data_IF_238337595162
#
_entry.id   IF_238337595162
#
_cell.length_a   1.000
_cell.length_b   1.000
_cell.length_c   1.000
_cell.angle_alpha   90.00
_cell.angle_beta   90.00
_cell.angle_gamma   90.00
#
_symmetry.space_group_name_H-M   'P 1'
#
loop_
_entity.id
_entity.type
_entity.pdbx_description
1 polymer ?
#
# COMPACT_ATOMS: atom_id res chain seq x y z
N UNK A 1 12.98 -6.16 10.58
CA UNK A 1 11.48 -5.60 10.16
C UNK A 1 11.83 -4.50 9.23
N UNK A 2 11.46 -5.10 7.80
CA UNK A 2 11.44 -4.25 6.92
C UNK A 2 9.93 -4.16 6.31
N UNK A 3 10.17 -2.98 5.57
CA UNK A 3 9.18 -2.63 4.93
C UNK A 3 8.75 -2.38 3.39
N UNK A 4 7.82 -3.16 2.69
CA UNK A 4 8.41 -2.90 1.12
C UNK A 4 6.62 -2.41 0.87
N UNK A 5 7.00 -1.41 -0.49
CA UNK A 5 5.83 -1.11 -1.44
C UNK A 5 5.69 -2.14 -2.36
N UNK A 6 4.29 -2.54 -2.52
CA UNK A 6 3.61 -2.99 -3.04
C UNK A 6 3.20 -2.14 -4.35
N UNK A 7 3.06 -2.16 -5.27
CA UNK A 7 2.74 -1.13 -6.95
C UNK A 7 1.08 -1.70 -7.12
N UNK A 8 1.15 -2.32 -6.64
CA UNK A 8 -0.59 -2.92 -6.98
C UNK A 8 -0.66 -3.62 -8.99
N UNK A 9 -1.09 -2.65 -9.20
CA UNK A 9 -1.52 -3.11 -10.96
C UNK A 9 -0.21 -2.90 -11.89
N UNK A 10 0.46 -1.66 -11.56
CA UNK A 10 1.93 -1.26 -12.10
C UNK A 10 2.67 -2.36 -11.92
N UNK A 11 2.71 -3.39 -10.84
CA UNK A 11 3.89 -4.13 -11.36
C UNK A 11 3.73 -5.06 -12.53
N UNK A 12 2.31 -5.09 -13.44
CA UNK A 12 2.46 -5.54 -14.72
C UNK A 12 3.05 -4.74 -15.89
N UNK A 13 3.63 -3.37 -15.16
CA UNK A 13 3.96 -2.32 -16.59
C UNK A 13 5.47 -2.25 -16.05
N UNK A 14 6.14 -2.38 -14.57
CA UNK A 14 7.56 -2.31 -14.85
C UNK A 14 8.53 -3.40 -15.01
N UNK A 15 9.32 -3.37 -15.71
CA UNK A 15 10.48 -3.99 -16.59
C UNK A 15 11.35 -5.10 -15.58
N UNK A 16 11.20 -6.03 -14.82
CA UNK A 16 11.95 -6.72 -13.97
C UNK A 16 11.34 -6.56 -12.31
N UNK A 17 10.39 -6.32 -12.17
CA UNK A 17 9.91 -6.01 -10.76
C UNK A 17 8.48 -6.41 -10.74
N UNK A 18 7.61 -7.62 -11.44
CA UNK A 18 6.32 -8.19 -11.29
C UNK A 18 6.27 -8.17 -9.84
N UNK A 19 5.03 -9.02 -9.95
CA UNK A 19 4.19 -9.62 -8.44
C UNK A 19 5.34 -11.19 -8.47
N UNK A 20 5.89 -11.79 -9.35
CA UNK A 20 6.68 -12.52 -9.04
C UNK A 20 7.84 -12.67 -8.48
N UNK A 21 8.23 -11.35 -9.14
CA UNK A 21 9.72 -10.93 -8.31
C UNK A 21 9.66 -10.14 -7.36
N UNK A 22 8.53 -9.94 -6.85
CA UNK A 22 8.49 -9.20 -5.69
C UNK A 22 8.42 -10.39 -4.83
N UNK A 23 7.72 -11.24 -4.90
CA UNK A 23 7.27 -12.40 -3.91
C UNK A 23 8.77 -13.16 -4.17
N UNK A 24 9.90 -13.47 -5.23
CA UNK A 24 11.01 -13.82 -5.04
C UNK A 24 11.93 -13.34 -4.38
N UNK A 25 11.53 -11.60 -4.29
CA UNK A 25 12.33 -10.71 -3.37
C UNK A 25 12.49 -11.33 -1.76
N UNK A 26 10.95 -11.05 -1.59
CA UNK A 26 10.62 -11.81 0.01
C UNK A 26 11.29 -12.96 0.30
N UNK A 27 10.99 -13.95 -0.45
CA UNK A 27 11.56 -15.71 0.19
C UNK A 27 13.09 -15.30 0.00
N UNK A 28 13.85 -14.43 -0.31
CA UNK A 28 15.12 -13.91 -0.68
C UNK A 28 15.47 -13.81 0.93
N UNK A 29 14.33 -12.60 1.13
CA UNK A 29 14.82 -11.95 2.48
C UNK A 29 14.63 -12.94 3.69
N UNK A 30 14.10 -14.29 3.56
CA UNK A 30 14.20 -15.29 4.90
C UNK A 30 13.47 -14.48 5.94
N UNK A 31 12.10 -14.59 5.69
CA UNK A 31 11.81 -13.19 6.86
C UNK A 31 11.06 -14.43 7.71
N UNK A 32 10.65 -13.66 9.15
CA UNK A 32 9.59 -14.57 10.17
C UNK A 32 8.44 -14.89 10.00
N UNK A 33 7.79 -13.65 9.26
CA UNK A 33 6.38 -13.57 8.97
C UNK A 33 6.23 -12.40 7.33
N UNK A 34 5.52 -12.64 7.02
CA UNK A 34 5.02 -11.88 5.91
C UNK A 34 3.31 -11.25 6.10
N UNK A 35 3.27 -10.05 6.15
CA UNK A 35 2.19 -8.95 6.61
C UNK A 35 1.39 -8.27 5.24
N UNK A 36 0.96 -8.70 4.68
CA UNK A 36 -0.26 -7.87 3.93
C UNK A 36 -1.26 -6.37 4.51
N UNK A 37 -0.65 -5.27 4.06
CA UNK A 37 -1.90 -4.54 4.93
C UNK A 37 -2.99 -4.16 3.64
N UNK A 38 -2.75 -4.27 2.75
CA UNK A 38 -3.59 -3.63 1.20
C UNK A 38 -4.69 -4.42 1.01
N UNK A 39 -4.59 -5.91 1.86
CA UNK A 39 -6.11 -7.22 1.57
C UNK A 39 -6.23 -7.76 2.68
N UNK A 40 -7.29 -7.79 3.30
CA UNK A 40 -7.84 -8.65 4.49
C UNK A 40 -7.70 -9.80 4.22
N UNK A 41 -8.00 -10.88 5.53
CA UNK A 41 -7.73 -12.59 4.51
C UNK A 41 -9.53 -12.59 3.95
N UNK A 42 -10.61 -11.77 4.39
CA UNK A 42 -11.82 -12.23 3.69
C UNK A 42 -11.77 -11.77 2.13
N UNK A 43 -10.99 -10.86 1.61
CA UNK A 43 -10.80 -10.38 0.95
C UNK A 43 -9.75 -11.19 -0.12
N UNK A 44 -9.03 -12.03 0.44
CA UNK A 44 -7.69 -12.80 -0.45
C UNK A 44 -8.83 -14.26 -0.71
N UNK A 45 -9.61 -14.46 0.40
CA UNK A 45 -9.99 -15.86 0.01
C UNK A 45 -11.22 -15.88 -0.66
N UNK A 46 -11.71 -14.67 -1.42
CA UNK A 46 -12.87 -14.28 -2.62
C UNK A 46 -12.25 -13.93 -3.90
N UNK A 47 -10.66 -13.64 -3.88
CA UNK A 47 -10.13 -13.86 -5.04
C UNK A 47 -10.25 -12.21 -6.06
N UNK A 48 -10.16 -11.70 -5.02
CA UNK A 48 -10.26 -9.66 -5.56
C UNK A 48 -8.82 -9.80 -5.29
N UNK A 49 -7.89 -9.89 -4.60
CA UNK A 49 -6.70 -9.59 -4.77
C UNK A 49 -5.48 -10.75 -4.47
N UNK A 50 -4.19 -10.38 -4.66
CA UNK A 50 -3.07 -11.20 -3.57
C UNK A 50 -2.51 -12.21 -4.99
N UNK A 51 -2.24 -12.25 -6.15
CA UNK A 51 -1.40 -13.54 -6.67
C UNK A 51 -0.08 -13.51 -6.25
N UNK A 52 0.90 -12.60 -5.45
CA UNK A 52 2.16 -12.27 -5.06
C UNK A 52 1.44 -13.22 -3.49
N UNK A 53 0.60 -12.88 -2.88
CA UNK A 53 -0.30 -14.15 -1.76
C UNK A 53 0.00 -15.27 -2.20
N UNK A 54 -0.46 -15.97 -3.21
CA UNK A 54 -0.47 -17.28 -3.58
C UNK A 54 0.48 -17.80 -3.95
N UNK A 55 1.70 -17.10 -4.26
CA UNK A 55 3.35 -17.54 -4.87
C UNK A 55 4.02 -17.46 -3.15
N UNK A 56 3.78 -16.62 -2.36
CA UNK A 56 4.48 -17.09 -0.97
C UNK A 56 3.45 -18.13 -0.32
N UNK A 57 2.28 -18.48 -0.65
CA UNK A 57 1.85 -19.36 0.75
C UNK A 57 2.15 -20.39 -0.29
N UNK A 58 2.10 -20.85 -1.36
CA UNK A 58 3.05 -21.85 -2.03
C UNK A 58 4.53 -22.29 -1.50
N UNK A 59 5.29 -21.60 -0.95
CA UNK A 59 6.84 -21.86 -0.79
C UNK A 59 6.39 -22.35 0.93
N UNK A 60 7.22 -23.02 0.96
CA UNK A 60 7.21 -24.33 2.30
C UNK A 60 7.36 -23.03 3.53
N UNK A 61 8.84 -22.88 3.59
CA UNK A 61 9.83 -22.08 4.67
C UNK A 61 8.34 -21.12 4.84
N UNK A 62 7.52 -20.09 4.08
CA UNK A 62 6.41 -19.66 4.76
C UNK A 62 5.34 -20.33 4.43
N UNK A 63 4.88 -21.14 4.39
CA UNK A 63 3.22 -21.60 4.97
C UNK A 63 3.34 -21.52 6.12
N UNK A 64 1.58 -20.56 6.02
CA UNK A 64 1.49 -20.26 7.98
C UNK A 64 2.14 -19.17 8.32
N UNK A 65 3.54 -18.79 7.75
CA UNK A 65 3.70 -17.44 8.33
C UNK A 65 3.36 -15.91 7.19
N UNK A 66 1.90 -16.14 6.75
CA UNK A 66 1.47 -15.10 5.87
C UNK A 66 0.21 -14.36 6.76
N UNK A 67 0.47 -13.31 6.95
CA UNK A 67 -0.93 -12.83 7.92
C UNK A 67 -1.41 -11.55 6.75
N UNK A 68 -2.65 -11.18 7.06
CA UNK A 68 -3.28 -10.06 6.66
C UNK A 68 -3.78 -9.30 7.56
N UNK A 69 -3.20 -7.98 7.67
CA UNK A 69 -3.52 -6.68 8.88
C UNK A 69 -4.86 -5.42 7.95
N UNK A 70 -4.65 -6.20 6.48
CA UNK A 70 -5.46 -4.84 5.95
C UNK A 70 -7.13 -5.11 6.58
N UNK A 71 -7.49 -4.04 6.18
CA UNK A 71 -8.82 -3.17 6.75
C UNK A 71 -9.82 -3.66 5.26
N UNK A 72 -11.12 -4.49 5.50
CA UNK A 72 -11.81 -4.04 4.81
C UNK A 72 -12.44 -2.62 5.28
N UNK A 73 -12.10 -1.85 3.03
CA UNK A 73 -12.75 -0.44 3.46
C UNK A 73 -14.18 -0.55 3.36
N UNK A 74 -14.83 0.50 4.73
CA UNK A 74 -16.47 0.26 4.73
C UNK A 74 -16.95 0.96 3.40
N UNK A 75 -17.41 0.06 2.32
CA UNK A 75 -17.87 0.27 0.88
C UNK A 75 -17.91 1.74 0.85
N UNK A 76 -17.31 2.41 -0.05
CA UNK A 76 -17.83 3.66 -0.98
C UNK A 76 -18.69 4.80 -0.44
N UNK A 77 -18.25 4.92 1.31
CA UNK A 77 -18.29 6.14 1.53
C UNK A 77 -17.36 7.09 1.44
N UNK A 78 -16.28 6.86 1.06
CA UNK A 78 -14.80 7.53 1.36
C UNK A 78 -14.47 8.60 0.07
N UNK A 79 -15.67 9.61 -0.25
CA UNK A 79 -14.88 10.88 -0.68
C UNK A 79 -16.45 12.21 -0.20
N UNK A 80 -17.46 11.51 0.30
CA UNK A 80 -18.12 13.11 0.39
C UNK A 80 -18.33 13.88 -0.81
N UNK A 81 -18.40 13.10 -1.97
CA UNK A 81 -18.76 13.64 -3.77
C UNK A 81 -20.40 12.72 -4.23
N UNK A 82 -21.19 12.79 -2.71
CA UNK A 82 -22.48 12.12 -3.14
C UNK A 82 -23.55 13.08 -3.56
N UNK A 83 -22.96 14.51 -3.52
CA UNK A 83 -23.50 15.68 -4.32
C UNK A 83 -23.24 16.13 -5.10
N UNK A 84 -22.78 15.97 -6.81
CA UNK A 84 -21.80 16.45 -7.60
C UNK A 84 -22.59 17.90 -7.72
N UNK A 85 -21.90 18.86 -6.49
CA UNK A 85 -22.08 20.32 -7.04
C UNK A 85 -20.47 20.89 -8.06
N UNK A 86 -20.66 21.70 -8.73
CA UNK A 86 -19.61 21.90 -9.87
C UNK A 86 -18.21 22.00 -8.84
N UNK A 87 -18.00 22.49 -7.65
CA UNK A 87 -17.02 22.59 -7.13
C UNK A 87 -16.70 21.03 -6.82
N UNK A 88 -17.79 20.03 -6.27
CA UNK A 88 -17.09 18.94 -6.13
C UNK A 88 -16.72 18.31 -7.73
N UNK A 89 -16.86 18.31 -8.53
CA UNK A 89 -16.05 17.83 -10.04
C UNK A 89 -14.78 18.53 -9.73
N UNK A 90 -14.48 20.15 -9.80
CA UNK A 90 -13.47 20.51 -9.70
C UNK A 90 -12.28 19.65 -8.88
N UNK A 91 -12.85 19.88 -7.30
CA UNK A 91 -12.12 19.12 -6.30
C UNK A 91 -11.51 17.88 -6.96
N UNK A 92 -12.47 17.25 -7.63
CA UNK A 92 -12.08 15.33 -8.17
C UNK A 92 -11.30 15.09 -9.53
N UNK A 93 -11.14 16.52 -10.07
CA UNK A 93 -10.30 16.64 -11.39
C UNK A 93 -9.12 16.95 -10.73
N UNK A 94 -8.80 17.98 -9.91
CA UNK A 94 -7.70 18.27 -9.62
C UNK A 94 -6.29 17.21 -8.74
N UNK A 95 -7.50 16.69 -7.75
CA UNK A 95 -7.31 15.48 -7.40
C UNK A 95 -6.48 14.09 -8.39
N UNK A 96 -7.47 13.80 -9.16
CA UNK A 96 -7.11 12.98 -10.73
C UNK A 96 -5.83 13.67 -11.34
N UNK A 97 -5.63 14.39 -11.35
CA UNK A 97 -4.34 14.95 -12.11
C UNK A 97 -2.97 15.16 -11.40
N UNK A 98 -3.65 15.33 -9.96
CA UNK A 98 -2.32 15.19 -8.94
C UNK A 98 -2.06 13.58 -9.07
N UNK A 99 -2.93 12.75 -9.08
CA UNK A 99 -2.39 11.24 -9.04
C UNK A 99 -1.96 10.75 -10.13
N UNK A 100 -2.51 11.16 -11.75
CA UNK A 100 -1.90 10.70 -12.80
C UNK A 100 -0.64 11.26 -13.21
N UNK A 101 -0.29 12.95 -12.62
CA UNK A 101 0.88 12.97 -12.69
C UNK A 101 2.22 12.76 -11.84
N UNK A 102 1.96 12.16 -10.95
CA UNK A 102 3.04 11.49 -9.89
C UNK A 102 3.08 9.82 -10.10
N UNK A 103 1.79 9.20 -10.69
CA UNK A 103 2.13 8.10 -11.39
C UNK A 103 3.01 8.13 -12.70
N UNK A 104 2.63 8.80 -13.97
CA UNK A 104 3.31 8.71 -14.84
C UNK A 104 4.53 9.20 -14.44
N UNK A 105 4.85 9.92 -13.64
CA UNK A 105 6.33 9.92 -13.21
C UNK A 105 7.11 8.90 -12.64
N UNK A 106 6.54 8.25 -11.56
CA UNK A 106 7.14 6.97 -11.35
C UNK A 106 6.80 5.99 -11.94
N UNK A 107 6.26 5.65 -12.67
CA UNK A 107 6.53 4.47 -13.87
C UNK A 107 7.31 4.57 -14.88
N UNK A 108 8.04 5.67 -14.71
CA UNK A 108 8.84 6.02 -15.62
C UNK A 108 10.20 6.09 -14.62
N UNK A 109 10.23 6.21 -13.51
CA UNK A 109 11.03 6.14 -12.47
C UNK A 109 11.59 4.96 -12.16
N UNK A 110 10.56 4.26 -11.66
CA UNK A 110 10.78 2.54 -11.09
C UNK A 110 11.52 1.76 -12.28
N UNK A 111 12.22 1.22 -11.81
CA UNK A 111 12.71 0.16 -12.62
C UNK A 111 12.88 -1.38 -11.66
N UNK A 112 13.22 -1.47 -10.40
CA UNK A 112 13.11 -2.47 -9.44
C UNK A 112 12.28 -2.25 -8.00
N UNK A 113 12.89 -2.99 -7.17
CA UNK A 113 12.79 -3.05 -5.95
C UNK A 113 13.16 -1.79 -5.10
N UNK A 114 14.58 -1.78 -5.34
CA UNK A 114 15.50 -0.01 -4.77
C UNK A 114 14.70 1.57 -5.54
N UNK A 115 14.71 1.40 -6.36
CA UNK A 115 13.70 2.66 -7.06
C UNK A 115 12.62 2.62 -6.62
N UNK A 116 11.23 1.72 -6.68
CA UNK A 116 9.95 1.05 -5.54
C UNK A 116 9.84 2.04 -4.36
N UNK A 117 11.03 1.36 -3.23
CA UNK A 117 10.89 1.63 -1.78
C UNK A 117 11.79 2.69 -1.51
N UNK A 118 12.71 3.48 -2.52
CA UNK A 118 13.60 4.55 -2.52
C UNK A 118 12.76 5.79 -1.61
N UNK A 119 13.64 6.78 -1.51
CA UNK A 119 12.93 8.22 -0.56
C UNK A 119 11.95 9.12 -2.07
N UNK A 120 12.99 8.68 -3.05
CA UNK A 120 12.33 9.93 -4.11
C UNK A 120 10.42 9.07 -3.97
N UNK A 121 10.43 8.10 -4.23
CA UNK A 121 9.01 7.34 -3.87
C UNK A 121 8.39 7.72 -3.13
N UNK A 122 8.72 7.81 -1.67
CA UNK A 122 8.27 8.38 -0.45
C UNK A 122 7.68 9.67 -0.39
N UNK A 123 8.60 10.65 -0.48
CA UNK A 123 8.47 12.07 -1.16
C UNK A 123 7.17 12.60 -1.45
N UNK A 124 7.35 11.86 -2.97
CA UNK A 124 6.31 11.99 -4.22
C UNK A 124 4.63 11.75 -3.49
N UNK A 125 4.66 10.54 -2.72
CA UNK A 125 3.60 10.22 -2.21
C UNK A 125 3.21 11.12 -0.90
N UNK A 126 4.36 11.57 0.15
CA UNK A 126 4.03 12.43 0.89
C UNK A 126 3.36 13.32 0.19
N UNK A 127 3.64 13.99 -0.70
CA UNK A 127 3.76 15.43 -0.93
C UNK A 127 2.19 15.13 -1.71
N UNK A 128 1.77 13.98 -2.17
CA UNK A 128 0.69 13.71 -2.90
C UNK A 128 -0.84 14.18 -1.64
N UNK A 129 0.10 13.21 -0.64
CA UNK A 129 -1.01 13.01 0.66
C UNK A 129 -1.49 14.78 1.28
N UNK A 130 -0.57 15.48 1.63
CA UNK A 130 -0.41 17.17 1.76
C UNK A 130 -1.30 18.00 0.90
N UNK A 131 -0.81 17.49 -0.73
CA UNK A 131 -1.70 18.45 -1.66
C UNK A 131 -3.68 18.03 -1.83
N UNK A 132 -3.66 16.38 -1.20
CA UNK A 132 -4.41 15.91 -1.59
C UNK A 132 -5.31 16.51 -0.20
N UNK A 133 -5.15 16.27 1.22
CA UNK A 133 -5.79 16.84 2.07
C UNK A 133 -6.13 18.19 2.14
N UNK A 134 -5.72 18.99 1.45
CA UNK A 134 -5.75 20.85 1.45
C UNK A 134 -6.91 20.58 0.33
N UNK A 135 -7.26 20.13 -0.53
CA UNK A 135 -9.01 19.93 -1.74
C UNK A 135 -10.05 19.04 -0.89
N UNK A 136 -9.33 18.15 -0.44
CA UNK A 136 -10.70 17.60 0.18
C UNK A 136 -11.24 17.62 1.72
N UNK A 137 -9.95 18.44 2.31
CA UNK A 137 -10.32 19.05 4.09
C UNK A 137 -10.16 18.17 4.68
N UNK A 138 -10.72 18.66 6.12
CA UNK A 138 -10.34 17.42 7.29
C UNK A 138 -11.07 16.06 7.57
N UNK A 139 -11.96 16.28 6.89
CA UNK A 139 -12.97 14.79 6.98
C UNK A 139 -11.92 13.37 6.20
N UNK A 140 -11.39 13.81 4.99
CA UNK A 140 -10.79 12.91 4.40
C UNK A 140 -9.58 12.22 4.48
N UNK A 141 -8.84 13.51 5.32
CA UNK A 141 -7.33 12.88 6.42
C UNK A 141 -7.97 12.39 7.65
N UNK A 142 -8.76 12.83 8.18
CA UNK A 142 -9.52 12.16 9.58
C UNK A 142 -9.52 10.46 9.39
N UNK A 143 -10.39 10.19 8.06
CA UNK A 143 -10.58 9.06 7.66
C UNK A 143 -9.11 7.89 7.21
N UNK A 144 -8.44 8.86 6.28
CA UNK A 144 -7.27 8.16 6.24
C UNK A 144 -6.25 7.60 7.22
N UNK A 145 -6.15 8.49 8.32
CA UNK A 145 -5.48 8.49 9.40
C UNK A 145 -5.78 7.07 10.03
N UNK A 146 -7.37 7.25 10.72
CA UNK A 146 -7.87 5.91 11.31
C UNK A 146 -7.69 5.05 10.63
N UNK A 147 -7.84 5.00 9.12
CA UNK A 147 -7.78 3.45 8.58
C UNK A 147 -6.16 2.74 8.90
N UNK A 148 -5.17 3.76 8.55
CA UNK A 148 -3.78 3.49 8.99
C UNK A 148 -3.61 3.18 10.15
N UNK A 149 -3.93 3.33 11.41
CA UNK A 149 -4.10 3.70 12.57
C UNK A 149 -4.39 2.16 12.84
N UNK A 150 -5.47 2.06 12.33
CA UNK A 150 -6.28 0.29 12.38
C UNK A 150 -5.29 -0.91 12.25
N UNK A 151 -5.12 -0.33 10.88
CA UNK A 151 -3.55 -1.33 10.26
C UNK A 151 -2.56 -1.48 11.03
N UNK A 152 -2.13 -0.27 11.55
CA UNK A 152 -0.71 -0.44 12.49
C UNK A 152 -1.46 -1.44 13.84
N UNK A 153 -2.66 -0.85 14.45
CA UNK A 153 -2.62 -1.39 15.43
C UNK A 153 -2.60 -3.54 15.68
N UNK A 154 -3.24 -3.89 14.38
CA UNK A 154 -3.50 -4.91 13.08
C UNK A 154 -2.21 -5.75 13.71
N UNK A 155 -1.40 -4.94 12.74
CA UNK A 155 0.13 -5.65 12.89
C UNK A 155 0.84 -5.17 14.10
N UNK A 156 0.57 -4.74 15.25
CA UNK A 156 1.61 -4.09 16.28
C UNK A 156 0.23 -5.55 17.11
N UNK A 157 -0.66 -6.19 16.98
CA UNK A 157 -1.04 -6.80 17.42
C UNK A 157 -0.63 -8.42 17.21
N UNK A 158 -0.25 -9.02 16.30
CA UNK A 158 0.48 -9.89 15.39
C UNK A 158 1.73 -10.00 16.38
N UNK A 159 1.88 -11.10 17.08
CA UNK A 159 2.79 -11.57 17.69
C UNK A 159 4.16 -11.97 16.42
N UNK A 160 4.76 -10.54 16.16
CA UNK A 160 5.84 -11.16 14.84
C UNK A 160 7.17 -11.49 15.26
N UNK A 161 7.92 -12.59 14.69
CA UNK A 161 8.68 -12.98 15.03
C UNK A 161 10.19 -11.89 15.15
N UNK A 162 11.60 -12.11 15.17
CA UNK A 162 12.59 -11.26 14.82
C UNK A 162 12.71 -10.29 13.44
N UNK A 163 12.22 -11.30 12.65
CA UNK A 163 12.75 -10.18 10.92
C UNK A 163 11.52 -10.66 10.56
N UNK A 164 10.04 -9.62 10.64
CA UNK A 164 8.88 -9.37 10.04
C UNK A 164 9.11 -8.52 8.85
N UNK A 165 8.50 -9.18 7.31
CA UNK A 165 8.24 -8.45 6.18
C UNK A 165 7.41 -7.78 6.07
N UNK A 166 7.32 -6.40 5.83
CA UNK A 166 5.40 -5.92 5.97
C UNK A 166 5.56 -5.32 4.37
N UNK A 167 4.22 -5.70 3.87
CA UNK A 167 4.63 -5.50 2.50
C UNK A 167 2.62 -4.24 3.08
N UNK A 168 3.27 -2.91 1.91
CA UNK A 168 2.63 -1.97 2.04
C UNK A 168 2.32 -1.20 0.93
N UNK A 169 0.59 -0.82 0.61
CA UNK A 169 0.90 0.05 -0.32
C UNK A 169 1.75 1.60 -0.64
N UNK A 170 2.44 0.87 -1.92
CA UNK A 170 3.61 2.14 -2.18
C UNK A 170 3.18 3.91 -1.51
N UNK A 171 1.88 4.23 -1.88
CA UNK A 171 0.79 5.33 -1.59
C UNK A 171 1.21 5.33 -0.78
N UNK A 172 1.49 4.89 0.75
CA UNK A 172 1.00 4.43 2.42
C UNK A 172 2.47 4.29 2.93
N UNK A 173 3.54 3.80 1.80
CA UNK A 173 4.74 2.99 2.69
C UNK A 173 5.43 4.48 3.51
N UNK A 174 5.43 5.00 3.00
CA UNK A 174 6.46 6.53 4.23
C UNK A 174 5.63 6.44 5.20
N UNK A 175 4.07 6.57 5.56
CA UNK A 175 3.75 6.89 6.89
C UNK A 175 3.67 5.66 7.62
N UNK A 176 3.59 4.18 7.07
CA UNK A 176 4.09 3.16 7.82
C UNK A 176 5.70 2.77 8.14
N UNK A 177 6.75 3.49 7.35
CA UNK A 177 8.22 3.77 7.79
C UNK A 177 8.11 4.69 8.83
N UNK A 178 7.60 6.09 9.13
CA UNK A 178 7.43 6.81 10.42
C UNK A 178 6.80 6.23 11.53
N UNK A 179 5.98 5.24 11.67
CA UNK A 179 5.29 4.94 12.71
C UNK A 179 5.70 3.17 13.22
N UNK A 180 6.14 2.48 12.31
CA UNK A 180 6.20 1.15 12.64
C UNK A 180 7.94 1.43 13.11
N UNK A 181 8.97 2.37 12.03
CA UNK A 181 10.34 2.09 12.76
C UNK A 181 10.84 2.88 13.61
N UNK A 182 10.18 3.73 14.13
CA UNK A 182 10.38 4.92 15.14
C UNK A 182 9.55 4.19 16.58
#
# INVERSE_FOLDING_TARGET
MEIISFIGKSHDNVIGYSRQDLARFIIGMKPTDVVFTYVSREDFENSRYGQEVSTLLADHALKGKVRFAGVVPDSDQAAGLENPTAEAVVRKNIVDMIYSTIYAYLEGYWKDYQTVNSEVTDALFRARRLLVSQITGAGGDEKWEKDHESILQNVKRMQLGQNPVIVVPVESAFWFKDNLMN
#
